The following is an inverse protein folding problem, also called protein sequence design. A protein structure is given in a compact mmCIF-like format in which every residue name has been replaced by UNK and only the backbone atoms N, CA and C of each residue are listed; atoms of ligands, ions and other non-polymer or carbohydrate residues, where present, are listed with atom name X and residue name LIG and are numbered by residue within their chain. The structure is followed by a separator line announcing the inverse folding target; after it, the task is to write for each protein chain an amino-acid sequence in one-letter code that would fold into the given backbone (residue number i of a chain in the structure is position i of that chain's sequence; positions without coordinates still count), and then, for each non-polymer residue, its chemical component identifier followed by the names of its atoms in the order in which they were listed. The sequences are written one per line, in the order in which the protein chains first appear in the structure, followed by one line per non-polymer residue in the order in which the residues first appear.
data_IF_283345243008
#
_entry.id   IF_283345243008
#
_cell.length_a   1.000
_cell.length_b   1.000
_cell.length_c   1.000
_cell.angle_alpha   90.00
_cell.angle_beta   90.00
_cell.angle_gamma   90.00
#
_symmetry.space_group_name_H-M   'P 1'
#
loop_
_entity.id
_entity.type
_entity.pdbx_description
1 polymer ?
#
# COMPACT_ATOMS: atom_id res chain seq x y z
N UNK A 1 -13.30 -8.76 -13.70
CA UNK A 1 -12.17 -8.60 -14.23
C UNK A 1 -11.12 -7.68 -13.64
N UNK A 2 -10.40 -8.29 -12.92
CA UNK A 2 -9.42 -7.41 -11.55
C UNK A 2 -9.08 -6.21 -12.41
N UNK A 3 -8.93 -4.86 -11.85
CA UNK A 3 -8.86 -3.68 -12.62
C UNK A 3 -7.72 -3.64 -13.15
N UNK A 4 -6.26 -4.35 -12.22
CA UNK A 4 -4.92 -4.36 -12.78
C UNK A 4 -4.90 -4.91 -14.11
N UNK A 5 -5.56 -6.39 -14.27
CA UNK A 5 -5.52 -6.94 -15.33
C UNK A 5 -6.21 -6.55 -16.45
N UNK A 6 -7.29 -5.32 -16.24
CA UNK A 6 -8.07 -4.65 -17.20
C UNK A 6 -7.12 -3.79 -17.88
N UNK A 7 -6.78 -2.80 -17.09
CA UNK A 7 -5.70 -1.70 -17.91
C UNK A 7 -4.85 -2.47 -18.18
N UNK A 8 -4.16 -3.25 -18.13
CA UNK A 8 -3.05 -4.35 -19.07
C UNK A 8 -4.13 -4.62 -20.34
N UNK A 9 -4.93 -5.39 -20.45
CA UNK A 9 -5.69 -5.51 -21.50
C UNK A 9 -6.23 -4.28 -22.24
N UNK A 10 -7.00 -3.24 -21.98
CA UNK A 10 -6.99 -2.11 -22.34
C UNK A 10 -5.40 -1.40 -23.11
N UNK A 11 -4.42 -1.73 -22.49
CA UNK A 11 -3.52 -1.00 -23.21
C UNK A 11 -2.81 -2.20 -24.72
N UNK A 12 -3.08 -3.23 -24.29
CA UNK A 12 -2.86 -3.96 -25.33
C UNK A 12 -3.99 -3.75 -26.44
N UNK A 13 -4.98 -3.78 -26.30
CA UNK A 13 -6.03 -3.30 -27.41
C UNK A 13 -5.55 -1.39 -27.80
N UNK A 14 -5.53 -0.62 -27.27
CA UNK A 14 -5.57 0.60 -27.49
C UNK A 14 -3.70 0.80 -27.92
N UNK A 15 -3.00 0.27 -27.67
CA UNK A 15 -1.66 1.21 -28.09
C UNK A 15 -0.66 -0.25 -28.85
N UNK A 16 -0.86 -1.40 -28.51
CA UNK A 16 -0.58 -2.75 -29.12
C UNK A 16 -1.54 -3.04 -30.31
N UNK A 17 -2.53 -2.35 -30.51
CA UNK A 17 -3.43 -2.92 -31.63
C UNK A 17 -4.11 -4.76 -31.49
N UNK A 18 -3.71 -5.20 -29.93
CA UNK A 18 -3.71 -6.77 -29.61
C UNK A 18 -4.70 -7.15 -28.92
N UNK A 19 -6.20 -7.90 -29.52
CA UNK A 19 -7.05 -8.27 -29.19
C UNK A 19 -7.11 -9.58 -28.52
N UNK A 20 -5.96 -10.59 -28.41
CA UNK A 20 -5.92 -11.35 -28.11
C UNK A 20 -5.65 -11.44 -26.66
N UNK A 21 -6.41 -12.59 -25.59
CA UNK A 21 -6.71 -12.91 -24.36
C UNK A 21 -5.17 -13.17 -23.79
N UNK A 22 -4.55 -12.58 -22.83
CA UNK A 22 -3.16 -12.51 -22.30
C UNK A 22 -2.61 -14.00 -21.91
N UNK A 23 -3.42 -14.81 -21.48
CA UNK A 23 -2.81 -16.32 -21.10
C UNK A 23 -3.05 -16.83 -22.41
N UNK A 24 -3.34 -17.05 -23.59
CA UNK A 24 -2.84 -17.33 -24.84
C UNK A 24 -1.51 -17.06 -25.86
N UNK A 25 -1.21 -16.07 -25.21
CA UNK A 25 0.12 -15.62 -25.82
C UNK A 25 1.55 -16.27 -25.11
N UNK A 26 2.58 -16.43 -26.07
CA UNK A 26 3.37 -17.06 -26.19
C UNK A 26 4.09 -16.22 -24.75
N UNK A 27 5.28 -17.01 -24.18
CA UNK A 27 5.97 -16.26 -23.22
C UNK A 27 6.47 -14.83 -23.57
N UNK A 28 7.57 -14.93 -24.48
CA UNK A 28 8.31 -14.03 -24.70
C UNK A 28 7.76 -12.51 -25.65
N UNK A 29 6.55 -13.07 -25.97
CA UNK A 29 5.57 -12.17 -26.78
C UNK A 29 4.87 -11.12 -25.72
N UNK A 30 4.69 -12.09 -24.51
CA UNK A 30 3.99 -11.67 -23.35
C UNK A 30 5.16 -10.81 -22.31
N UNK A 31 5.69 -11.45 -22.44
CA UNK A 31 7.27 -9.90 -21.71
C UNK A 31 7.27 -9.36 -22.59
N UNK A 32 7.79 -9.00 -23.19
CA UNK A 32 7.81 -7.72 -24.36
C UNK A 32 6.33 -6.87 -24.21
N UNK A 33 5.66 -7.58 -24.17
CA UNK A 33 4.15 -6.49 -23.78
C UNK A 33 4.09 -5.78 -22.50
N UNK A 34 4.72 -6.85 -21.91
CA UNK A 34 4.63 -6.62 -20.07
C UNK A 34 5.42 -5.28 -19.72
N UNK A 35 7.06 -6.07 -20.19
CA UNK A 35 7.95 -4.40 -20.35
C UNK A 35 7.63 -2.90 -20.64
N UNK A 36 6.89 -3.22 -21.84
CA UNK A 36 6.48 -1.86 -22.39
C UNK A 36 5.65 -0.93 -21.53
N UNK A 37 4.65 -2.19 -21.16
CA UNK A 37 3.41 -1.73 -20.16
C UNK A 37 3.90 -1.11 -19.32
N UNK A 38 4.84 -1.98 -18.68
CA UNK A 38 5.54 -1.12 -17.29
C UNK A 38 6.28 -0.13 -17.08
N UNK A 39 7.44 0.00 -18.48
CA UNK A 39 7.83 1.66 -18.63
C UNK A 39 6.69 2.41 -18.82
N UNK A 40 5.68 2.35 -19.72
CA UNK A 40 4.64 3.30 -19.91
C UNK A 40 3.52 3.68 -19.02
N UNK A 41 3.23 2.73 -18.24
CA UNK A 41 2.25 2.95 -17.23
C UNK A 41 2.27 4.04 -16.33
N UNK A 42 1.26 5.67 -16.35
CA UNK A 42 1.14 6.33 -15.64
C UNK A 42 -0.09 6.41 -15.22
N UNK A 43 -0.52 7.40 -13.88
CA UNK A 43 -1.91 7.63 -13.17
C UNK A 43 -2.29 8.27 -14.61
N UNK A 44 -3.72 7.98 -14.72
CA UNK A 44 -4.67 8.80 -15.34
C UNK A 44 -5.06 10.05 -14.11
N UNK A 45 -4.71 11.39 -14.23
CA UNK A 45 -5.10 12.69 -13.37
C UNK A 45 -6.02 13.24 -13.78
N UNK A 46 -6.91 13.78 -13.46
CA UNK A 46 -8.15 14.48 -13.80
C UNK A 46 -7.42 16.07 -13.26
N UNK A 47 -7.08 16.92 -14.29
CA UNK A 47 -6.70 18.47 -13.63
C UNK A 47 -7.15 19.28 -15.09
N UNK A 48 -7.68 20.36 -14.00
CA UNK A 48 -8.32 21.72 -15.03
C UNK A 48 -7.11 21.72 -15.99
N UNK A 49 -5.37 22.20 -15.02
CA UNK A 49 -4.51 22.38 -16.31
C UNK A 49 -3.40 21.31 -16.30
N UNK A 50 -2.82 21.15 -17.56
CA UNK A 50 -1.75 20.11 -17.51
C UNK A 50 -0.37 20.53 -16.60
N UNK A 51 -0.04 21.77 -16.60
CA UNK A 51 0.83 22.34 -15.69
C UNK A 51 1.24 22.27 -14.37
N UNK A 52 -0.08 21.76 -13.54
CA UNK A 52 -0.32 21.66 -12.33
C UNK A 52 0.21 20.22 -12.09
N UNK A 53 0.31 19.35 -13.06
CA UNK A 53 1.11 18.22 -12.64
C UNK A 53 2.32 18.20 -12.92
N UNK A 54 3.37 17.46 -11.92
CA UNK A 54 5.13 17.08 -12.04
C UNK A 54 4.90 16.18 -12.99
N UNK A 55 5.72 15.49 -13.51
CA UNK A 55 6.07 14.25 -14.13
C UNK A 55 5.51 12.75 -13.10
N UNK A 56 6.26 13.21 -11.68
CA UNK A 56 6.21 12.50 -10.73
C UNK A 56 4.65 12.05 -10.46
N UNK A 57 4.24 13.16 -10.29
CA UNK A 57 2.61 12.29 -9.87
C UNK A 57 1.89 11.48 -10.60
N UNK A 58 2.28 11.49 -11.89
CA UNK A 58 1.51 10.99 -12.62
C UNK A 58 2.28 9.20 -13.10
N UNK A 59 3.11 9.10 -12.07
CA UNK A 59 3.93 7.82 -11.62
C UNK A 59 3.24 7.37 -10.78
N UNK A 60 3.44 5.46 -10.83
CA UNK A 60 2.50 4.72 -9.61
C UNK A 60 3.99 4.83 -9.05
N UNK A 61 3.46 4.29 -7.78
CA UNK A 61 4.46 4.26 -6.20
C UNK A 61 5.01 2.97 -6.78
N UNK A 62 6.33 2.37 -6.37
CA UNK A 62 6.68 1.23 -6.86
C UNK A 62 5.59 -0.13 -5.98
N UNK A 63 5.13 -0.20 -4.67
CA UNK A 63 4.56 -0.92 -4.10
C UNK A 63 3.01 -1.33 -5.04
N UNK A 64 2.91 -0.11 -5.88
CA UNK A 64 1.54 -0.42 -6.72
C UNK A 64 1.96 -1.16 -7.88
N UNK A 65 2.81 -1.01 -8.56
CA UNK A 65 3.46 -1.70 -9.61
C UNK A 65 3.64 -3.33 -9.21
N UNK A 66 4.01 -3.47 -8.39
CA UNK A 66 4.20 -4.76 -7.28
C UNK A 66 2.75 -5.40 -7.27
N UNK A 67 1.50 -4.88 -6.68
CA UNK A 67 0.48 -5.23 -7.12
C UNK A 67 -0.02 -5.43 -8.50
N UNK A 68 0.36 -4.29 -9.36
CA UNK A 68 0.14 -4.51 -10.79
C UNK A 68 0.47 -6.08 -11.24
N UNK A 69 1.98 -6.76 -11.12
CA UNK A 69 2.83 -7.71 -11.67
C UNK A 69 1.86 -8.64 -11.15
N UNK A 70 2.11 -8.77 -9.32
CA UNK A 70 1.47 -9.52 -8.78
C UNK A 70 -0.52 -10.48 -9.45
N UNK A 71 -1.45 -9.16 -9.60
CA UNK A 71 -2.46 -9.37 -10.09
C UNK A 71 -2.67 -10.08 -11.44
N UNK A 72 -1.63 -9.24 -12.52
CA UNK A 72 -1.57 -9.86 -14.08
C UNK A 72 -0.92 -11.61 -12.99
N UNK A 73 -0.30 -11.71 -13.03
CA UNK A 73 0.17 -12.64 -12.78
C UNK A 73 -0.75 -13.93 -12.02
N UNK A 74 -1.57 -13.67 -10.95
CA UNK A 74 -2.60 -13.83 -10.47
C UNK A 74 -3.64 -14.47 -11.68
N UNK A 75 -3.85 -13.79 -12.66
CA UNK A 75 -4.88 -13.85 -13.37
C UNK A 75 -4.65 -14.35 -14.38
N UNK A 76 -3.09 -14.87 -14.77
CA UNK A 76 -2.89 -15.62 -15.53
C UNK A 76 -2.56 -17.28 -15.02
N UNK A 77 -2.37 -17.62 -13.60
CA UNK A 77 -2.31 -18.51 -12.67
C UNK A 77 -3.86 -19.43 -12.69
N UNK A 78 -5.33 -18.58 -12.79
CA UNK A 78 -6.16 -18.26 -12.66
C UNK A 78 -6.76 -18.83 -14.00
N UNK A 79 -6.16 -19.07 -15.03
CA UNK A 79 -6.41 -19.28 -16.52
C UNK A 79 -5.76 -20.17 -17.30
N UNK A 80 -4.49 -20.82 -16.23
CA UNK A 80 -3.86 -22.01 -16.21
C UNK A 80 -2.66 -22.00 -16.90
N UNK A 81 -2.23 -20.64 -17.08
CA UNK A 81 -0.82 -19.93 -17.81
C UNK A 81 0.27 -21.28 -17.17
N UNK A 82 1.06 -21.58 -17.85
CA UNK A 82 1.96 -22.87 -17.58
C UNK A 82 3.50 -21.96 -17.13
N UNK A 83 3.37 -20.34 -16.98
CA UNK A 83 4.69 -19.91 -16.40
C UNK A 83 3.96 -19.17 -15.30
N UNK A 84 5.25 -18.92 -14.91
CA UNK A 84 5.14 -17.30 -13.45
C UNK A 84 5.63 -16.20 -13.84
N UNK A 85 4.98 -15.09 -14.14
CA UNK A 85 5.72 -13.88 -14.85
C UNK A 85 6.52 -13.20 -13.32
N UNK A 86 6.84 -13.97 -12.58
CA UNK A 86 7.18 -13.50 -11.05
C UNK A 86 8.68 -13.97 -11.11
N UNK A 87 8.67 -15.10 -11.62
CA UNK A 87 9.68 -16.52 -11.06
C UNK A 87 10.40 -16.36 -12.47
N UNK A 88 9.32 -16.82 -13.40
CA UNK A 88 10.10 -17.73 -14.70
C UNK A 88 11.69 -17.27 -15.70
N UNK A 89 12.25 -17.90 -16.02
CA UNK A 89 13.29 -16.77 -16.88
C UNK A 89 12.71 -15.78 -18.15
N UNK A 90 11.60 -16.89 -18.68
CA UNK A 90 11.03 -16.29 -19.81
C UNK A 90 10.38 -14.87 -19.90
N UNK A 91 10.19 -14.83 -18.35
CA UNK A 91 9.91 -12.98 -18.07
C UNK A 91 10.91 -12.38 -17.43
N UNK A 92 12.26 -12.55 -17.50
CA UNK A 92 12.93 -11.36 -16.93
C UNK A 92 13.20 -10.19 -17.29
N UNK A 93 13.10 -10.03 -18.66
CA UNK A 93 13.28 -8.36 -19.09
C UNK A 93 12.45 -7.53 -18.56
N UNK A 94 11.01 -8.03 -18.63
CA UNK A 94 9.87 -7.25 -17.81
C UNK A 94 9.96 -6.77 -16.57
N UNK A 95 10.66 -8.24 -15.64
CA UNK A 95 10.91 -8.08 -14.50
C UNK A 95 12.10 -6.95 -14.00
N UNK A 96 13.01 -7.01 -14.69
CA UNK A 96 14.11 -6.22 -14.80
C UNK A 96 14.07 -4.61 -15.42
N UNK A 97 13.22 -4.33 -16.10
CA UNK A 97 12.55 -3.34 -16.65
C UNK A 97 11.66 -2.74 -15.40
N UNK A 98 10.68 -3.69 -14.80
CA UNK A 98 9.77 -2.95 -13.28
C UNK A 98 11.04 -2.96 -12.49
N UNK A 99 11.73 -3.53 -12.16
CA UNK A 99 12.79 -2.90 -11.10
C UNK A 99 13.36 -1.63 -11.57
N UNK A 100 14.05 -1.38 -12.67
CA UNK A 100 14.76 -0.50 -13.01
C UNK A 100 13.33 0.92 -13.12
N UNK A 101 12.62 0.65 -13.71
CA UNK A 101 11.25 2.13 -13.21
C UNK A 101 11.08 2.14 -11.62
N UNK A 102 11.19 1.02 -10.86
CA UNK A 102 10.97 1.40 -9.34
C UNK A 102 12.28 2.04 -9.01
N UNK A 103 13.14 1.80 -9.06
CA UNK A 103 14.90 2.54 -8.72
C UNK A 103 14.60 3.84 -9.08
N UNK A 104 14.42 4.16 -10.57
CA UNK A 104 13.99 5.59 -11.28
C UNK A 104 13.21 6.58 -10.49
N UNK A 105 12.28 5.98 -10.37
CA UNK A 105 11.16 6.66 -9.11
C UNK A 105 11.61 6.80 -8.21
N UNK A 106 11.94 5.74 -7.21
CA UNK A 106 13.05 6.17 -5.83
C UNK A 106 13.62 7.15 -5.57
N UNK A 107 14.67 7.38 -6.96
CA UNK A 107 15.81 8.39 -7.36
C UNK A 107 15.48 9.83 -7.49
N UNK A 108 14.00 9.66 -8.12
CA UNK A 108 13.71 11.29 -8.41
C UNK A 108 12.65 11.60 -7.12
N UNK A 109 12.51 10.78 -6.49
CA UNK A 109 11.50 11.26 -4.73
C UNK A 109 13.11 11.54 -3.43
N UNK A 110 14.09 11.11 -3.99
CA UNK A 110 15.44 11.47 -2.99
C UNK A 110 15.19 10.17 -2.06
N UNK A 111 14.38 9.44 -2.25
CA UNK A 111 13.88 8.05 -1.08
C UNK A 111 14.80 6.49 -1.59
N UNK A 112 15.68 6.54 -1.95
CA UNK A 112 16.40 5.53 -2.10
C UNK A 112 16.71 4.33 -1.35
N UNK A 113 16.63 5.20 -0.21
CA UNK A 113 16.94 4.16 1.09
C UNK A 113 15.92 3.71 2.26
N UNK A 114 14.97 5.28 1.92
CA UNK A 114 13.26 4.34 3.01
C UNK A 114 12.18 5.05 2.39
N UNK A 115 11.39 4.61 1.47
CA UNK A 115 10.94 5.34 0.81
C UNK A 115 9.16 6.05 1.71
N UNK A 116 9.34 4.68 2.29
CA UNK A 116 8.09 4.76 3.18
C UNK A 116 8.60 4.65 4.68
N UNK A 117 9.60 4.97 5.06
CA UNK A 117 9.55 4.98 6.99
C UNK A 117 8.41 5.81 7.18
N UNK A 118 7.63 5.07 8.15
CA UNK A 118 6.48 6.27 8.61
C UNK A 118 7.43 6.93 9.90
N UNK A 119 7.39 8.28 9.60
CA UNK A 119 7.90 9.04 10.90
C UNK A 119 6.91 8.76 11.22
N UNK A 120 7.46 8.83 13.29
CA UNK A 120 6.28 8.89 14.56
C UNK A 120 6.18 10.20 14.77
N UNK A 121 4.93 10.25 14.85
CA UNK A 121 4.56 12.00 15.75
C UNK A 121 5.73 11.57 16.67
N UNK A 122 5.50 13.41 16.06
CA UNK A 122 6.44 14.08 17.11
C UNK A 122 5.63 15.26 18.51
N UNK A 123 6.46 15.27 19.75
CA UNK A 123 5.05 15.73 20.44
C UNK A 123 4.71 17.41 20.46
N UNK A 124 5.63 18.07 19.08
CA UNK A 124 4.80 19.12 18.07
C UNK A 124 3.59 18.64 17.83
N UNK A 125 3.86 17.60 16.96
CA UNK A 125 2.55 17.53 15.88
C UNK A 125 1.27 16.79 17.26
N UNK A 126 1.59 16.44 18.03
CA UNK A 126 0.42 16.13 19.15
C UNK A 126 0.18 16.88 19.58
N UNK A 127 1.00 18.09 20.11
CA UNK A 127 0.38 19.54 20.66
C UNK A 127 -0.44 20.50 19.53
N UNK A 128 -0.63 20.58 18.28
CA UNK A 128 -1.08 21.11 17.21
C UNK A 128 -2.37 20.23 17.17
N UNK A 129 -2.48 18.54 17.18
CA UNK A 129 -4.03 18.02 16.80
C UNK A 129 -4.78 18.29 18.23
N UNK A 130 -4.21 18.37 19.38
CA UNK A 130 -4.78 18.81 20.19
C UNK A 130 -5.59 20.57 20.09
N UNK A 131 -4.15 21.29 19.48
CA UNK A 131 -5.05 22.96 19.25
C UNK A 131 -5.71 22.93 18.62
N UNK A 132 -5.45 22.38 17.50
CA UNK A 132 -6.73 22.83 16.41
C UNK A 132 -7.63 22.08 16.27
N UNK A 133 -8.15 20.99 17.16
CA UNK A 133 -9.35 20.22 17.59
C UNK A 133 -9.20 19.30 16.50
N UNK A 134 -8.11 18.41 16.32
CA UNK A 134 -8.15 17.19 15.97
C UNK A 134 -8.39 16.04 16.83
N UNK A 135 -7.56 16.07 18.03
CA UNK A 135 -7.95 15.65 19.61
C UNK A 135 -8.72 16.52 20.26
N UNK A 136 -9.06 15.92 21.39
CA UNK A 136 -9.72 16.39 22.82
C UNK A 136 -10.87 16.25 22.80
N UNK A 137 -11.98 16.74 24.11
CA UNK A 137 -12.85 15.81 24.26
C UNK A 137 -14.34 16.86 23.99
N UNK A 138 -14.51 17.71 23.31
CA UNK A 138 -15.18 18.92 22.94
C UNK A 138 -16.15 18.17 21.68
N UNK A 139 -15.87 17.09 21.20
CA UNK A 139 -16.43 16.76 20.06
C UNK A 139 -16.35 15.59 20.14
N UNK A 140 -17.77 14.62 19.81
CA UNK A 140 -17.56 12.55 19.61
C UNK A 140 -16.64 12.46 18.43
N UNK A 141 -16.15 13.35 17.27
CA UNK A 141 -14.51 12.81 16.16
C UNK A 141 -13.47 13.05 16.83
N UNK A 142 -13.32 14.20 17.71
CA UNK A 142 -11.58 14.55 17.99
C UNK A 142 -11.89 13.36 19.81
N UNK A 143 -13.11 12.97 20.19
CA UNK A 143 -13.04 12.48 21.12
C UNK A 143 -12.55 10.71 20.75
N UNK A 144 -13.23 10.44 20.00
CA UNK A 144 -12.46 9.31 19.33
C UNK A 144 -11.19 8.98 18.12
N UNK A 145 -10.89 10.02 17.53
CA UNK A 145 -9.78 10.07 17.73
C UNK A 145 -8.48 10.08 18.75
N UNK A 146 -9.07 10.95 19.84
CA UNK A 146 -7.82 10.35 21.03
C UNK A 146 -7.95 9.57 21.40
N UNK A 147 -8.62 9.14 21.63
CA UNK A 147 -8.92 7.71 22.36
C UNK A 147 -8.54 6.77 21.46
N UNK A 148 -8.75 7.09 19.56
CA UNK A 148 -7.75 5.89 18.79
C UNK A 148 -6.13 6.29 19.14
N UNK A 149 -5.66 7.44 19.21
CA UNK A 149 -4.64 7.60 19.23
C UNK A 149 -3.56 7.23 20.52
N UNK A 150 -4.45 7.29 21.38
CA UNK A 150 -4.19 7.14 23.17
C UNK A 150 -3.90 5.50 22.89
N UNK A 151 -4.89 4.55 22.44
CA UNK A 151 -4.69 3.11 22.38
C UNK A 151 -3.80 2.59 21.47
N UNK A 152 -3.31 3.44 20.44
CA UNK A 152 -2.17 3.00 19.63
C UNK A 152 -0.96 3.13 20.47
N UNK A 153 -0.52 4.40 20.95
CA UNK A 153 0.80 4.52 21.48
C UNK A 153 0.82 3.62 22.50
N UNK A 154 0.31 3.69 23.63
CA UNK A 154 -0.04 3.09 25.13
C UNK A 154 -0.20 1.74 24.89
N UNK A 155 -1.17 0.74 24.54
CA UNK A 155 -1.21 -0.57 24.36
C UNK A 155 -0.58 -1.29 22.47
N UNK A 156 -0.45 -0.76 21.76
CA UNK A 156 -0.02 -1.04 20.08
C UNK A 156 -1.23 -1.38 19.74
N UNK A 157 -2.29 -1.11 19.53
CA UNK A 157 -3.16 -1.40 18.98
C UNK A 157 -3.49 -0.75 17.58
N UNK A 158 -2.94 -1.97 16.23
CA UNK A 158 -2.34 -1.62 15.50
C UNK A 158 -3.91 -1.27 14.22
N UNK A 159 -4.57 -0.92 13.31
CA UNK A 159 -4.76 -0.38 12.73
C UNK A 159 -6.36 -0.50 12.79
N UNK A 160 -7.48 -0.64 12.04
CA UNK A 160 -8.97 -0.38 12.13
C UNK A 160 -9.86 -1.45 12.13
N UNK A 161 -8.79 -2.82 11.96
CA UNK A 161 -10.02 -4.03 12.97
C UNK A 161 -9.80 -4.71 14.60
N UNK A 162 -8.23 -4.04 15.17
CA UNK A 162 -8.25 -4.34 16.47
C UNK A 162 -9.03 -3.06 16.84
N UNK A 163 -8.98 -1.73 16.91
CA UNK A 163 -9.75 -0.78 17.02
C UNK A 163 -11.32 -1.20 17.54
N UNK A 164 -12.09 -1.89 16.67
CA UNK A 164 -13.03 -2.22 16.33
C UNK A 164 -13.36 -3.52 16.92
N UNK A 165 -12.29 -3.92 17.63
CA UNK A 165 -13.06 -4.99 18.53
C UNK A 165 -12.61 -4.99 19.99
N UNK A 166 -12.52 -3.69 20.32
CA UNK A 166 -12.38 -3.46 21.63
C UNK A 166 -13.83 -3.65 22.34
N UNK A 167 -13.82 -4.37 23.29
CA UNK A 167 -14.89 -4.58 24.61
C UNK A 167 -14.67 -3.90 25.46
N UNK A 168 -16.24 -3.92 26.40
CA UNK A 168 -15.51 -3.37 27.87
C UNK A 168 -15.05 -4.75 28.46
N UNK A 169 -14.24 -4.46 28.97
CA UNK A 169 -13.41 -5.19 29.99
C UNK A 169 -12.17 -5.32 29.56
N UNK A 170 -11.65 -5.19 28.40
CA UNK A 170 -10.75 -5.29 27.79
C UNK A 170 -9.14 -4.32 28.37
N UNK A 171 -9.76 -3.38 28.56
CA UNK A 171 -8.92 -2.19 29.66
C UNK A 171 -9.55 -1.93 30.93
N UNK A 172 -8.48 -2.47 31.99
CA UNK A 172 -8.86 -2.31 33.41
C UNK A 172 -7.93 -1.70 34.17
N UNK A 173 -8.28 -0.99 35.01
CA UNK A 173 -7.76 -0.26 35.95
C UNK A 173 -6.96 -1.33 36.82
N UNK A 174 -5.98 -1.69 36.77
CA UNK A 174 -4.92 -2.26 38.16
C UNK A 174 -3.83 -1.46 38.99
N UNK A 175 -3.73 -2.17 39.95
CA UNK A 175 -2.67 -1.82 40.59
C UNK A 175 -0.83 -2.21 40.39
N UNK A 176 -0.20 -1.91 39.69
CA UNK A 176 1.44 -2.10 39.78
C UNK A 176 1.68 -2.65 40.99
N UNK A 177 3.27 -3.14 41.15
CA UNK A 177 4.01 -3.57 42.26
C UNK A 177 4.33 -2.60 43.30
N UNK A 178 4.20 -1.41 42.24
CA UNK A 178 4.46 0.14 43.34
C UNK A 178 3.43 0.30 43.84
N UNK A 179 2.68 -0.10 43.76
CA UNK A 179 1.04 0.53 44.54
C UNK A 179 0.48 1.76 43.55
N UNK A 180 0.81 2.05 42.13
CA UNK A 180 0.41 3.00 41.22
C UNK A 180 -0.32 2.03 40.29
N UNK A 181 -1.08 3.13 39.97
CA UNK A 181 -2.57 2.58 39.27
C UNK A 181 -2.15 2.71 37.50
N UNK A 182 -2.84 1.97 37.33
CA UNK A 182 -1.86 1.90 35.63
C UNK A 182 -3.33 1.07 34.76
N UNK A 183 -3.09 1.02 33.24
CA UNK A 183 -4.32 1.24 32.51
C UNK A 183 -3.90 -0.40 31.62
N UNK A 184 -4.23 -1.42 31.95
CA UNK A 184 -4.02 -3.32 31.64
C UNK A 184 -4.79 -3.66 30.40
N UNK A 185 -3.90 -3.85 29.59
CA UNK A 185 -4.91 -4.25 27.97
C UNK A 185 -4.87 -5.71 27.72
N UNK A 186 -5.97 -6.33 28.24
CA UNK A 186 -5.70 -7.89 27.81
C UNK A 186 -6.12 -8.06 26.30
N UNK A 187 -5.02 -8.79 25.83
CA UNK A 187 -5.41 -8.56 24.72
C UNK A 187 -5.87 -10.28 24.13
N UNK A 188 -7.15 -10.58 23.39
CA UNK A 188 -7.92 -11.57 22.86
C UNK A 188 -7.16 -12.29 21.55
N UNK A 189 -6.86 -11.51 20.96
CA UNK A 189 -6.18 -12.17 19.46
C UNK A 189 -4.57 -12.49 19.56
N UNK A 190 -4.45 -13.56 19.41
CA UNK A 190 -2.99 -14.46 19.59
C UNK A 190 -2.53 -13.22 18.21
N UNK A 191 -1.29 -12.48 18.58
CA UNK A 191 -0.77 -11.98 17.51
C UNK A 191 0.63 -12.78 17.27
N UNK A 192 0.51 -13.59 15.97
CA UNK A 192 1.56 -14.79 15.68
C UNK A 192 2.70 -13.35 15.42
N UNK A 193 3.86 -13.09 15.94
CA UNK A 193 5.11 -12.39 16.27
C UNK A 193 5.92 -13.65 15.91
N UNK A 194 6.26 -12.88 14.36
CA UNK A 194 7.36 -13.25 14.04
C UNK A 194 7.94 -12.00 14.14
N UNK A 195 9.11 -11.55 14.95
CA UNK A 195 9.86 -10.55 14.67
C UNK A 195 10.70 -10.47 13.69
#
# INVERSE_FOLDING_TARGET
MNSAVKTFQQYLINVKTEFREIHTMQPQELDQYLQEFFVGIRKDIKVKNKNDIQNIDREYQPGSLDGFQSMINKHLRMKEYPLDIMKDEQFKKSRDCLTAKKKKHLKQLGLLNHPNAAEALESEDEEELYRSGGFGTDDPDSLLSTIWYMNTIHFGLRGSHEHRQLQWGDLKLETDRNENQCLTYNERLTKTRDG
#
